data_IF_328037081698
#
_entry.id   IF_328037081698
#
_cell.length_a   1.000
_cell.length_b   1.000
_cell.length_c   1.000
_cell.angle_alpha   90.00
_cell.angle_beta   90.00
_cell.angle_gamma   90.00
#
_symmetry.space_group_name_H-M   'P 1'
#
loop_
_entity.id
_entity.type
_entity.pdbx_description
1 polymer ?
#
# COMPACT_ATOMS: atom_id res chain seq x y z
N UNK A 1 23.81 -5.12 49.73
CA UNK A 1 22.36 -5.70 49.85
C UNK A 1 21.39 -5.01 50.47
N UNK A 2 20.23 -4.49 49.72
CA UNK A 2 19.19 -3.54 50.44
C UNK A 2 19.67 -1.75 50.60
N UNK A 3 18.62 -0.78 50.11
CA UNK A 3 18.71 0.38 50.08
C UNK A 3 19.67 0.95 48.19
N UNK A 4 18.78 1.86 47.79
CA UNK A 4 18.96 2.18 46.15
C UNK A 4 17.51 1.47 45.11
N UNK A 5 16.56 1.15 45.59
CA UNK A 5 15.39 0.91 44.98
C UNK A 5 14.54 1.35 45.21
N UNK A 6 14.49 3.02 46.01
CA UNK A 6 13.09 3.35 46.40
C UNK A 6 12.91 4.64 46.14
N UNK A 7 13.69 5.39 44.97
CA UNK A 7 13.89 6.89 44.62
C UNK A 7 13.58 6.99 42.86
N UNK A 8 13.04 6.20 42.44
CA UNK A 8 12.08 6.76 41.22
C UNK A 8 10.81 6.37 41.16
N UNK A 9 10.07 6.25 42.60
CA UNK A 9 8.28 5.83 41.99
C UNK A 9 8.01 7.59 42.25
N UNK A 10 8.60 8.41 42.80
CA UNK A 10 8.08 9.51 43.38
C UNK A 10 7.80 11.02 42.22
N UNK A 11 8.51 10.64 40.94
CA UNK A 11 8.32 11.58 40.08
C UNK A 11 7.60 11.84 38.96
N UNK A 12 6.47 10.78 39.06
CA UNK A 12 5.69 11.06 37.77
C UNK A 12 3.89 11.34 38.24
N UNK A 13 3.77 12.15 39.45
CA UNK A 13 2.64 12.53 39.77
C UNK A 13 2.34 13.88 39.77
N UNK A 14 2.92 14.60 39.48
CA UNK A 14 2.66 15.73 39.00
C UNK A 14 2.20 16.51 37.91
N UNK A 15 1.07 17.03 37.55
CA UNK A 15 0.93 17.53 36.28
C UNK A 15 0.20 17.08 35.23
N UNK A 16 -1.27 16.54 35.13
CA UNK A 16 -1.94 16.56 34.06
C UNK A 16 -3.33 16.91 35.34
N UNK A 17 -3.57 18.41 35.23
CA UNK A 17 -4.87 18.71 35.78
C UNK A 17 -5.23 20.25 35.41
N UNK A 18 -5.70 20.42 34.09
CA UNK A 18 -6.74 21.07 33.95
C UNK A 18 -7.89 21.15 32.63
N UNK A 19 -8.88 21.05 32.43
CA UNK A 19 -9.94 21.57 31.32
C UNK A 19 -9.70 20.69 29.80
N UNK A 20 -10.81 19.86 29.61
CA UNK A 20 -11.95 20.07 28.80
C UNK A 20 -13.22 18.66 28.63
N UNK A 21 -14.21 19.36 28.93
CA UNK A 21 -14.98 18.04 28.92
C UNK A 21 -15.50 17.27 27.55
N UNK A 22 -15.17 16.39 27.64
CA UNK A 22 -15.89 14.78 26.72
C UNK A 22 -15.81 13.97 27.06
N UNK A 23 -16.92 12.96 26.76
CA UNK A 23 -17.24 11.32 27.60
C UNK A 23 -15.85 10.57 27.14
N UNK A 24 -14.83 10.39 27.95
CA UNK A 24 -14.20 9.36 28.27
C UNK A 24 -14.73 7.91 28.50
N UNK A 25 -14.88 7.09 27.66
CA UNK A 25 -15.01 5.82 28.15
C UNK A 25 -13.71 5.09 27.78
N UNK A 26 -13.46 5.07 29.40
CA UNK A 26 -12.00 4.06 29.71
C UNK A 26 -12.18 3.41 30.39
N UNK A 27 -12.03 1.60 29.31
CA UNK A 27 -11.95 0.33 29.25
C UNK A 27 -10.36 0.35 30.07
N UNK A 28 -10.32 -0.28 31.20
CA UNK A 28 -9.20 -0.38 31.99
C UNK A 28 -9.25 -2.48 32.04
N UNK A 29 -7.93 -2.61 31.14
CA UNK A 29 -8.11 -3.80 31.18
C UNK A 29 -6.89 -4.66 31.93
N UNK A 30 -7.66 -5.63 33.27
CA UNK A 30 -7.68 -6.16 34.46
C UNK A 30 -6.29 -7.66 33.83
N UNK A 31 -5.79 -7.66 33.36
CA UNK A 31 -5.80 -8.96 33.15
C UNK A 31 -5.53 -10.20 34.08
N UNK A 32 -5.28 -10.86 35.15
CA UNK A 32 -5.41 -11.96 35.75
C UNK A 32 -6.20 -12.69 36.65
N UNK A 33 -7.81 -12.13 36.33
CA UNK A 33 -8.63 -12.85 37.25
C UNK A 33 -10.06 -13.69 36.27
N UNK A 34 -10.40 -13.20 34.96
CA UNK A 34 -11.23 -13.44 33.90
C UNK A 34 -12.65 -13.26 34.81
N UNK A 35 -12.61 -11.74 35.14
CA UNK A 35 -13.94 -10.94 35.49
C UNK A 35 -13.80 -9.73 34.69
N UNK A 36 -14.20 -9.36 33.79
CA UNK A 36 -14.39 -7.90 33.35
C UNK A 36 -15.39 -6.93 33.82
N UNK A 37 -14.82 -6.23 34.43
CA UNK A 37 -15.74 -5.13 34.74
C UNK A 37 -16.15 -3.80 33.96
N UNK A 38 -17.71 -3.02 33.71
CA UNK A 38 -17.78 -2.03 33.16
C UNK A 38 -18.34 -1.02 33.88
N UNK A 39 -17.67 0.39 33.97
CA UNK A 39 -18.58 1.32 34.55
C UNK A 39 -19.20 2.27 33.84
N UNK A 40 -19.96 2.58 34.19
CA UNK A 40 -20.76 3.59 33.06
C UNK A 40 -21.47 4.56 34.29
N UNK A 41 -21.04 5.52 34.47
CA UNK A 41 -21.79 6.64 35.70
C UNK A 41 -21.58 5.79 37.12
N UNK A 42 -22.44 5.77 37.98
CA UNK A 42 -22.55 5.46 39.40
C UNK A 42 -23.50 3.16 39.28
N UNK A 43 -23.04 3.49 38.16
CA UNK A 43 -23.59 1.61 38.38
C UNK A 43 -22.26 0.68 38.21
N UNK A 44 -21.80 -0.24 38.61
CA UNK A 44 -21.26 -1.21 38.44
C UNK A 44 -22.07 -2.77 38.02
N UNK A 45 -21.70 -2.48 36.72
CA UNK A 45 -22.21 -4.10 36.25
C UNK A 45 -21.13 -5.31 35.70
N UNK A 46 -21.70 -6.63 36.41
CA UNK A 46 -21.08 -7.44 36.30
C UNK A 46 -21.45 -8.30 35.25
N UNK A 47 -20.29 -8.23 34.19
CA UNK A 47 -19.99 -8.56 33.29
C UNK A 47 -20.05 -9.70 33.26
N UNK A 48 -21.27 -10.78 32.93
CA UNK A 48 -20.75 -12.41 33.06
C UNK A 48 -20.45 -13.37 32.36
N UNK A 49 -18.67 -13.11 32.35
CA UNK A 49 -18.02 -13.80 31.61
C UNK A 49 -17.81 -15.51 31.78
N UNK A 50 -18.62 -15.98 31.17
CA UNK A 50 -19.03 -17.41 31.48
C UNK A 50 -17.53 -17.89 31.31
N UNK A 51 -16.75 -18.24 31.69
CA UNK A 51 -15.49 -19.05 31.28
C UNK A 51 -16.24 -20.39 30.25
N UNK A 52 -16.29 -20.25 29.24
CA UNK A 52 -16.75 -21.29 28.00
C UNK A 52 -16.26 -22.75 29.22
N UNK A 53 -16.98 -23.84 29.18
CA UNK A 53 -16.34 -24.94 30.04
C UNK A 53 -16.26 -25.72 28.53
N UNK A 54 -14.52 -26.15 28.35
CA UNK A 54 -14.52 -27.14 27.47
C UNK A 54 -14.73 -28.68 27.87
N UNK A 55 -15.81 -28.25 26.72
CA UNK A 55 -16.56 -29.49 26.26
C UNK A 55 -17.90 -29.13 25.34
N UNK A 56 -17.50 -28.32 24.51
CA UNK A 56 -18.31 -27.65 23.30
C UNK A 56 -17.94 -28.57 22.34
N UNK A 57 -18.81 -29.34 21.52
CA UNK A 57 -18.54 -29.99 20.07
C UNK A 57 -18.03 -29.16 19.28
N UNK A 58 -17.36 -29.22 18.59
CA UNK A 58 -17.30 -28.48 17.32
C UNK A 58 -18.10 -27.72 15.96
N UNK A 59 -19.20 -26.73 17.43
CA UNK A 59 -20.01 -26.58 16.17
C UNK A 59 -19.89 -25.84 14.95
N UNK A 60 -20.04 -26.50 13.63
CA UNK A 60 -19.46 -25.95 12.75
C UNK A 60 -20.24 -24.34 12.45
N UNK A 61 -19.65 -23.34 12.43
CA UNK A 61 -19.85 -22.10 11.93
C UNK A 61 -20.76 -22.05 11.21
N UNK A 62 -21.83 -20.85 11.15
CA UNK A 62 -22.80 -20.72 10.47
C UNK A 62 -22.40 -20.25 9.53
N UNK A 63 -22.56 -20.66 8.06
CA UNK A 63 -22.01 -19.94 6.54
C UNK A 63 -21.84 -18.74 6.20
N UNK A 64 -23.09 -17.12 7.34
CA UNK A 64 -22.50 -16.11 7.05
C UNK A 64 -21.18 -15.84 7.82
N UNK A 65 -20.79 -16.40 8.63
CA UNK A 65 -19.84 -16.12 9.71
C UNK A 65 -18.81 -16.26 9.08
N UNK A 66 -18.20 -17.51 8.22
CA UNK A 66 -17.49 -18.08 7.33
C UNK A 66 -17.28 -17.17 6.11
N UNK A 67 -18.09 -16.41 5.61
CA UNK A 67 -18.08 -16.02 4.47
C UNK A 67 -17.48 -14.63 4.68
N UNK A 68 -18.16 -13.87 5.80
CA UNK A 68 -17.64 -12.30 6.33
C UNK A 68 -15.71 -13.02 6.99
N UNK A 69 -15.60 -13.51 7.38
CA UNK A 69 -14.55 -13.69 7.66
C UNK A 69 -13.47 -13.91 6.62
N UNK A 70 -13.68 -14.70 5.31
CA UNK A 70 -13.10 -15.14 4.44
C UNK A 70 -13.24 -14.04 3.86
N UNK A 71 -13.97 -13.28 3.66
CA UNK A 71 -14.23 -12.16 2.41
C UNK A 71 -13.25 -11.03 3.21
N UNK A 72 -13.50 -10.40 4.64
CA UNK A 72 -12.52 -9.79 5.63
C UNK A 72 -10.87 -10.07 5.30
N UNK A 73 -10.34 -11.50 5.09
CA UNK A 73 -9.03 -12.03 5.60
C UNK A 73 -8.78 -11.67 3.99
N UNK A 74 -9.25 -11.67 2.83
CA UNK A 74 -9.20 -12.06 1.55
C UNK A 74 -8.43 -10.20 1.26
N UNK A 75 -9.99 -9.52 1.18
CA UNK A 75 -9.75 -8.13 1.25
C UNK A 75 -8.68 -7.51 1.74
N UNK A 76 -8.34 -7.55 3.30
CA UNK A 76 -7.40 -6.86 3.90
C UNK A 76 -6.08 -7.64 3.36
N UNK A 77 -5.82 -8.70 2.85
CA UNK A 77 -5.18 -8.96 2.27
C UNK A 77 -4.60 -9.16 0.98
N UNK A 78 -4.96 -8.44 0.03
CA UNK A 78 -5.25 -8.66 -2.05
C UNK A 78 -3.61 -8.53 -1.97
N UNK A 79 -3.99 -9.64 -3.66
CA UNK A 79 -2.63 -10.30 -4.11
C UNK A 79 -1.80 -11.18 -2.93
N UNK A 80 -2.49 -11.62 -1.62
CA UNK A 80 -1.12 -12.96 -1.15
C UNK A 80 -2.27 -14.01 -1.42
N UNK A 81 -1.45 -14.88 -1.60
CA UNK A 81 -1.75 -16.30 -1.28
C UNK A 81 -2.64 -16.93 -0.48
N UNK A 82 -3.46 -17.02 -0.01
CA UNK A 82 -4.22 -18.05 1.01
C UNK A 82 -4.07 -19.60 0.70
N UNK A 83 -3.39 -20.26 1.48
CA UNK A 83 -3.37 -21.95 1.14
C UNK A 83 -5.48 -22.48 1.71
N UNK A 84 -6.03 -23.00 1.29
CA UNK A 84 -7.18 -23.56 1.54
C UNK A 84 -7.22 -24.35 2.51
N UNK A 85 -6.24 -24.84 3.65
CA UNK A 85 -5.95 -25.35 4.65
C UNK A 85 -6.01 -24.04 5.87
N UNK A 86 -5.93 -22.94 5.29
CA UNK A 86 -5.55 -22.46 6.45
C UNK A 86 -7.43 -21.98 7.09
N UNK A 87 -7.91 -21.57 6.14
CA UNK A 87 -9.58 -21.74 6.38
C UNK A 87 -9.99 -22.66 6.89
N UNK A 88 -9.63 -23.75 6.25
CA UNK A 88 -10.40 -25.29 6.77
C UNK A 88 -9.86 -25.70 8.35
N UNK A 89 -8.43 -25.14 9.04
CA UNK A 89 -8.11 -25.77 10.51
C UNK A 89 -8.69 -24.38 11.13
N UNK A 90 -8.87 -23.42 10.80
CA UNK A 90 -9.21 -22.24 11.76
C UNK A 90 -10.43 -22.85 12.18
N UNK A 91 -11.58 -23.49 11.58
CA UNK A 91 -12.89 -23.96 12.03
C UNK A 91 -13.09 -25.29 11.63
N UNK A 92 -11.85 -25.85 11.64
CA UNK A 92 -12.42 -27.48 11.80
C UNK A 92 -13.26 -27.67 10.61
N UNK A 93 -13.37 -27.66 9.54
CA UNK A 93 -13.99 -28.06 8.23
C UNK A 93 -13.28 -28.39 7.38
N UNK A 94 -13.67 -28.75 5.74
CA UNK A 94 -12.74 -29.80 5.05
C UNK A 94 -12.78 -28.67 4.32
N UNK A 95 -11.62 -29.07 3.21
CA UNK A 95 -11.27 -27.91 1.77
C UNK A 95 -12.38 -27.78 0.81
N UNK A 96 -13.47 -28.71 0.71
CA UNK A 96 -14.60 -28.75 -0.19
C UNK A 96 -15.44 -27.64 0.27
N UNK A 97 -15.52 -27.94 1.68
CA UNK A 97 -16.60 -27.02 1.85
C UNK A 97 -16.27 -25.41 2.32
N UNK A 98 -14.71 -24.99 2.14
CA UNK A 98 -14.12 -23.60 1.87
C UNK A 98 -13.96 -23.66 0.41
N UNK A 99 -14.34 -24.44 -0.54
CA UNK A 99 -14.08 -24.57 -2.29
C UNK A 99 -15.51 -23.67 -2.30
N UNK A 100 -16.38 -24.16 -1.54
CA UNK A 100 -17.90 -23.95 -1.78
C UNK A 100 -18.13 -22.43 -1.71
N UNK A 101 -17.83 -22.95 -0.03
CA UNK A 101 -17.88 -20.97 0.38
C UNK A 101 -17.14 -19.92 -0.78
N UNK A 102 -15.95 -20.31 -1.22
CA UNK A 102 -14.94 -19.52 -2.02
C UNK A 102 -16.10 -19.34 -3.17
N UNK A 103 -16.50 -20.29 -4.00
CA UNK A 103 -17.05 -20.16 -5.05
C UNK A 103 -19.06 -18.96 -4.97
N UNK A 104 -19.35 -18.92 -4.15
CA UNK A 104 -20.49 -18.80 -3.33
C UNK A 104 -19.79 -17.02 -3.31
N UNK A 105 -18.77 -16.70 -2.97
CA UNK A 105 -17.67 -15.64 -2.27
C UNK A 105 -17.37 -14.70 -3.68
N UNK A 106 -17.22 -15.09 -4.88
CA UNK A 106 -16.41 -15.07 -6.30
C UNK A 106 -17.53 -14.80 -6.83
N UNK A 107 -18.77 -15.38 -6.71
CA UNK A 107 -20.04 -14.87 -7.05
C UNK A 107 -20.47 -13.48 -7.18
N UNK A 108 -20.19 -13.07 -5.57
CA UNK A 108 -20.66 -12.10 -4.84
C UNK A 108 -19.67 -10.62 -5.59
N UNK A 109 -18.37 -11.34 -5.43
CA UNK A 109 -17.48 -10.02 -5.65
C UNK A 109 -17.56 -9.47 -6.98
N UNK A 110 -17.98 -10.54 -8.21
CA UNK A 110 -17.67 -10.34 -9.41
C UNK A 110 -19.18 -9.67 -10.02
N UNK A 111 -20.46 -9.95 -9.17
CA UNK A 111 -21.61 -9.41 -9.40
C UNK A 111 -21.51 -7.68 -8.88
N UNK A 112 -20.93 -7.64 -7.71
CA UNK A 112 -20.43 -6.24 -6.93
C UNK A 112 -19.47 -5.35 -7.58
N UNK A 113 -19.03 -6.29 -8.64
CA UNK A 113 -17.57 -5.41 -8.83
C UNK A 113 -16.46 -4.94 -8.29
N UNK A 114 -16.43 -5.79 -6.94
CA UNK A 114 -15.27 -5.60 -6.33
C UNK A 114 -14.33 -6.33 -6.22
N UNK A 115 -14.09 -7.14 -6.88
CA UNK A 115 -13.16 -7.98 -7.36
C UNK A 115 -13.31 -9.84 -8.02
N UNK A 116 -12.25 -10.22 -7.73
CA UNK A 116 -12.12 -11.70 -8.46
C UNK A 116 -11.21 -12.49 -7.65
N UNK A 117 -11.66 -14.12 -7.36
CA UNK A 117 -10.45 -14.98 -6.84
C UNK A 117 -9.64 -15.52 -7.81
N UNK A 118 -8.55 -15.67 -7.38
CA UNK A 118 -7.63 -16.23 -8.30
C UNK A 118 -7.53 -17.26 -7.78
N UNK A 119 -7.82 -18.78 -8.53
CA UNK A 119 -7.16 -20.10 -7.62
C UNK A 119 -6.29 -20.99 -8.65
N UNK A 120 -5.30 -21.20 -7.76
CA UNK A 120 -4.09 -21.86 -8.50
C UNK A 120 -4.57 -23.49 -7.76
N UNK A 121 -4.69 -24.36 -8.42
CA UNK A 121 -4.51 -26.09 -8.23
C UNK A 121 -3.27 -26.59 -7.89
N UNK A 122 -3.24 -27.81 -7.15
CA UNK A 122 -2.60 -28.36 -6.18
C UNK A 122 -2.58 -28.97 -4.51
N UNK A 123 -1.24 -28.97 -4.47
CA UNK A 123 -1.12 -29.25 -3.03
C UNK A 123 -1.00 -28.34 -2.20
N UNK A 124 -0.07 -27.02 -2.85
CA UNK A 124 0.83 -26.27 -2.48
C UNK A 124 -0.24 -24.71 -2.53
N UNK A 125 -1.45 -25.52 -3.86
CA UNK A 125 -2.56 -24.27 -4.47
C UNK A 125 -3.24 -23.31 -3.38
N UNK A 126 -3.56 -22.46 -3.35
CA UNK A 126 -4.36 -21.76 -2.84
C UNK A 126 -5.79 -20.63 -2.95
N UNK A 127 -6.05 -19.67 -2.72
CA UNK A 127 -7.03 -18.68 -3.62
C UNK A 127 -6.48 -17.33 -2.58
N UNK A 128 -6.21 -16.22 -3.91
CA UNK A 128 -5.99 -15.00 -3.93
C UNK A 128 -6.74 -13.89 -4.35
N UNK A 129 -7.07 -13.04 -3.31
CA UNK A 129 -7.84 -11.54 -3.98
C UNK A 129 -7.58 -11.18 -4.51
N UNK A 130 -8.02 -10.51 -5.51
CA UNK A 130 -7.72 -9.60 -6.81
C UNK A 130 -8.77 -8.19 -6.65
N UNK A 131 -8.63 -6.93 -6.28
CA UNK A 131 -9.80 -6.00 -6.41
C UNK A 131 -9.71 -5.45 -6.99
N UNK A 132 -11.04 -5.08 -7.86
CA UNK A 132 -11.36 -4.77 -9.19
C UNK A 132 -11.12 -3.26 -9.48
N UNK A 133 -10.49 -3.05 -10.70
CA UNK A 133 -10.20 -1.55 -10.76
C UNK A 133 -10.69 -1.71 -12.33
N UNK A 134 -11.92 -1.49 -12.70
CA UNK A 134 -12.39 -1.48 -14.72
C UNK A 134 -11.69 -0.75 -15.11
N UNK A 135 -11.73 -0.75 -16.77
CA UNK A 135 -11.84 0.79 -17.65
C UNK A 135 -12.55 1.84 -17.10
N UNK A 136 -13.61 1.44 -16.94
CA UNK A 136 -14.37 2.86 -16.27
C UNK A 136 -14.07 3.75 -15.19
N UNK A 137 -13.53 2.81 -13.92
CA UNK A 137 -13.08 3.18 -12.80
C UNK A 137 -11.63 3.98 -13.21
N UNK A 138 -11.14 3.23 -14.02
CA UNK A 138 -9.65 3.66 -14.29
C UNK A 138 -9.71 5.26 -14.73
N UNK A 139 -10.97 5.33 -16.35
CA UNK A 139 -11.33 6.53 -16.64
C UNK A 139 -11.91 7.58 -15.96
N UNK A 140 -13.05 7.11 -14.70
CA UNK A 140 -13.01 8.18 -14.25
C UNK A 140 -12.00 8.78 -13.34
N UNK A 141 -11.03 7.57 -12.46
CA UNK A 141 -9.61 8.61 -12.32
C UNK A 141 -9.21 9.33 -13.06
N UNK A 142 -8.97 8.91 -14.56
CA UNK A 142 -7.61 9.80 -15.20
C UNK A 142 -8.51 11.09 -15.17
N UNK A 143 -9.96 11.23 -15.25
CA UNK A 143 -10.71 12.47 -15.25
C UNK A 143 -10.58 13.37 -14.37
N UNK A 144 -10.92 12.44 -12.91
CA UNK A 144 -10.75 13.01 -11.75
C UNK A 144 -9.43 14.08 -11.46
N UNK A 145 -8.21 13.27 -12.16
CA UNK A 145 -6.85 13.64 -12.03
C UNK A 145 -6.52 14.97 -12.89
N UNK A 146 -7.41 14.81 -13.87
CA UNK A 146 -7.34 15.79 -14.66
C UNK A 146 -7.72 17.07 -14.69
N UNK A 147 -9.46 16.88 -14.07
CA UNK A 147 -9.84 17.76 -13.31
C UNK A 147 -9.20 18.58 -12.23
N UNK A 148 -8.66 17.68 -11.29
CA UNK A 148 -7.99 18.48 -10.41
C UNK A 148 -6.34 18.74 -10.46
N UNK A 149 -6.17 18.58 -11.27
CA UNK A 149 -4.45 19.16 -12.27
C UNK A 149 -4.68 20.76 -12.99
N UNK A 150 -5.99 20.50 -13.10
CA UNK A 150 -6.32 22.26 -14.33
C UNK A 150 -6.62 23.36 -13.52
N UNK A 151 -6.53 23.25 -12.17
CA UNK A 151 -6.24 24.27 -11.39
C UNK A 151 -5.08 25.36 -11.32
N UNK A 152 -5.44 26.56 -12.39
CA UNK A 152 -3.98 27.53 -12.42
C UNK A 152 -3.18 27.84 -10.68
N UNK A 153 -3.63 27.71 -9.68
CA UNK A 153 -3.13 27.93 -8.10
C UNK A 153 -2.06 26.98 -8.58
N UNK A 154 -1.69 25.80 -9.26
CA UNK A 154 -0.91 24.58 -9.36
C UNK A 154 0.24 25.20 -9.97
N UNK A 155 0.39 26.22 -10.92
CA UNK A 155 1.14 26.85 -11.52
C UNK A 155 2.56 27.20 -10.73
N UNK A 156 3.68 26.45 -10.53
CA UNK A 156 4.99 27.14 -10.38
C UNK A 156 5.88 27.42 -11.37
N UNK A 157 6.84 28.13 -11.11
CA UNK A 157 8.31 28.79 -11.43
C UNK A 157 8.32 27.57 -12.68
N UNK A 158 8.66 28.08 -13.69
CA UNK A 158 9.16 26.64 -14.94
C UNK A 158 8.29 26.33 -15.86
N UNK A 159 6.55 26.43 -15.53
CA UNK A 159 5.96 25.58 -16.29
C UNK A 159 5.54 24.25 -15.44
N UNK A 160 5.92 24.27 -13.96
CA UNK A 160 5.54 22.85 -13.40
C UNK A 160 4.22 22.91 -12.62
N UNK A 161 3.79 21.98 -12.37
CA UNK A 161 2.77 22.43 -11.51
C UNK A 161 2.83 21.46 -10.31
N UNK A 162 2.37 22.06 -8.86
CA UNK A 162 2.11 21.25 -7.33
C UNK A 162 1.20 20.23 -7.88
N UNK A 163 1.87 19.53 -7.01
CA UNK A 163 1.10 17.71 -6.95
C UNK A 163 0.75 16.66 -5.65
N UNK A 164 1.58 18.06 -4.61
CA UNK A 164 1.87 16.99 -3.96
C UNK A 164 0.52 16.59 -2.45
N UNK A 165 -0.40 17.93 -2.98
CA UNK A 165 -1.50 17.39 -2.08
C UNK A 165 -2.47 16.09 -3.21
N UNK A 166 -2.23 15.82 -4.21
CA UNK A 166 -2.65 14.60 -4.43
C UNK A 166 -2.24 13.33 -3.97
N UNK A 167 -1.24 13.50 -3.43
CA UNK A 167 -0.43 12.20 -3.00
C UNK A 167 -0.32 12.33 -1.22
N UNK A 168 -0.83 12.97 -1.09
CA UNK A 168 -1.41 13.50 0.41
C UNK A 168 -2.75 13.28 0.83
N UNK A 169 -3.51 12.98 0.18
CA UNK A 169 -4.82 12.56 -0.04
C UNK A 169 -4.61 11.02 0.16
N UNK A 170 -5.05 9.94 1.14
CA UNK A 170 -4.76 8.85 0.84
C UNK A 170 -6.08 7.82 0.20
N UNK A 171 -7.26 8.68 0.03
CA UNK A 171 -8.28 7.87 -0.99
C UNK A 171 -7.73 8.15 -2.13
N UNK A 172 -7.46 9.01 -3.12
CA UNK A 172 -6.80 9.90 -3.68
C UNK A 172 -5.75 8.43 -4.44
N UNK A 173 -4.53 8.57 -3.47
CA UNK A 173 -3.46 7.56 -3.68
C UNK A 173 -3.73 5.82 -3.88
N UNK A 174 -4.82 5.32 -2.99
CA UNK A 174 -5.86 4.37 -3.14
C UNK A 174 -6.18 3.89 -4.50
N UNK A 175 -7.04 4.90 -4.92
CA UNK A 175 -7.65 5.14 -6.53
C UNK A 175 -6.24 4.92 -7.65
N UNK A 176 -5.58 5.76 -7.66
CA UNK A 176 -4.35 5.47 -7.89
C UNK A 176 -3.25 4.30 -8.19
N UNK A 177 -3.67 3.87 -6.87
CA UNK A 177 -2.76 2.79 -6.57
C UNK A 177 -3.38 1.50 -7.30
N UNK A 178 -4.80 1.61 -7.44
CA UNK A 178 -5.40 0.55 -7.69
C UNK A 178 -5.24 0.31 -9.43
N UNK A 179 -5.55 1.70 -10.13
CA UNK A 179 -5.30 1.97 -11.81
C UNK A 179 -3.66 1.66 -12.29
N UNK A 180 -3.00 2.19 -11.38
CA UNK A 180 -1.61 1.31 -11.56
C UNK A 180 -1.12 0.03 -11.80
N UNK A 181 -1.93 -0.78 -10.67
CA UNK A 181 -1.87 -2.11 -10.44
C UNK A 181 -2.62 -2.52 -11.62
N UNK A 182 -3.50 -2.30 -12.13
CA UNK A 182 -4.35 -2.66 -13.36
C UNK A 182 -3.39 -2.47 -14.58
N UNK A 183 -2.01 -1.53 -14.76
CA UNK A 183 -1.75 -2.41 -16.30
C UNK A 183 -0.63 -3.27 -15.79
N UNK A 184 -0.39 -3.95 -14.64
CA UNK A 184 0.68 -4.76 -14.61
C UNK A 184 0.58 -6.37 -13.93
N UNK A 185 0.79 -7.41 -14.64
CA UNK A 185 0.80 -8.35 -13.96
C UNK A 185 1.46 -8.33 -12.64
N UNK A 186 1.17 -8.89 -11.59
CA UNK A 186 2.11 -8.63 -10.14
C UNK A 186 2.54 -10.00 -10.19
N UNK A 187 2.42 -11.22 -10.94
CA UNK A 187 2.87 -12.48 -10.97
C UNK A 187 4.38 -12.35 -11.29
N UNK A 188 4.58 -11.45 -12.11
CA UNK A 188 5.86 -10.90 -12.77
C UNK A 188 7.01 -10.21 -12.37
N UNK A 189 6.51 -9.35 -11.41
CA UNK A 189 6.91 -8.61 -10.07
C UNK A 189 7.59 -8.59 -8.67
N UNK A 190 8.67 -8.78 -8.04
CA UNK A 190 9.06 -9.10 -6.96
C UNK A 190 9.22 -8.22 -5.70
N UNK A 191 9.32 -6.51 -6.46
CA UNK A 191 9.93 -5.27 -5.64
C UNK A 191 9.01 -4.52 -6.52
N UNK A 192 8.40 -3.37 -5.52
CA UNK A 192 7.82 -2.00 -6.03
C UNK A 192 9.23 -0.52 -5.47
N UNK A 193 10.03 -0.67 -6.60
CA UNK A 193 11.21 0.60 -5.87
C UNK A 193 10.68 1.92 -6.16
N UNK A 194 10.77 3.07 -5.33
CA UNK A 194 10.76 4.50 -5.77
C UNK A 194 11.71 5.24 -5.83
N UNK A 195 12.01 6.74 -6.22
CA UNK A 195 13.37 7.68 -5.59
C UNK A 195 12.61 7.88 -4.19
N UNK A 196 13.65 8.36 -3.40
CA UNK A 196 12.78 9.75 -2.45
C UNK A 196 12.40 10.92 -3.22
N UNK A 197 11.76 11.74 -2.64
CA UNK A 197 11.09 11.81 -1.85
C UNK A 197 9.18 11.39 -1.82
N UNK A 198 8.66 12.59 -2.74
CA UNK A 198 7.52 12.54 -3.44
C UNK A 198 6.93 11.26 -3.97
N UNK A 199 7.39 9.91 -4.34
CA UNK A 199 7.20 8.89 -4.99
C UNK A 199 6.88 8.29 -3.52
N UNK A 200 7.31 8.45 -2.49
CA UNK A 200 7.26 7.48 -1.32
C UNK A 200 5.81 6.98 -1.06
N UNK A 201 4.62 7.95 -0.70
CA UNK A 201 3.36 7.53 -0.29
C UNK A 201 2.44 6.83 -1.47
N UNK A 202 2.82 7.10 -2.62
CA UNK A 202 2.22 5.95 -3.74
C UNK A 202 3.06 4.80 -3.99
N UNK A 203 4.30 4.65 -3.69
CA UNK A 203 4.90 3.05 -3.78
C UNK A 203 4.63 2.56 -3.19
N UNK A 204 4.36 3.14 -1.37
CA UNK A 204 4.63 2.38 -0.28
C UNK A 204 3.10 1.76 -0.59
N UNK A 205 1.86 2.52 -1.18
CA UNK A 205 0.53 2.35 -1.11
C UNK A 205 0.49 0.92 -2.15
N UNK A 206 0.95 1.27 -3.34
CA UNK A 206 0.83 0.26 -4.38
C UNK A 206 1.93 -0.88 -4.34
N UNK A 207 2.83 -1.02 -3.42
CA UNK A 207 3.69 -1.99 -2.20
C UNK A 207 3.18 -2.96 -1.80
N UNK A 208 2.36 -2.06 -0.49
CA UNK A 208 1.27 -2.77 0.23
C UNK A 208 -0.01 -3.44 -0.32
N UNK A 209 -0.71 -3.03 -1.29
CA UNK A 209 -1.88 -3.43 -2.39
C UNK A 209 -1.29 -5.17 -3.06
N UNK A 210 0.07 -4.65 -3.67
CA UNK A 210 0.67 -5.80 -4.25
C UNK A 210 0.98 -6.92 -3.47
N UNK A 211 1.20 -6.66 -2.03
CA UNK A 211 1.84 -7.75 -1.26
C UNK A 211 3.58 -7.78 -1.29
N UNK A 212 4.00 -6.64 -1.94
CA UNK A 212 5.39 -6.69 -2.26
C UNK A 212 6.10 -5.98 -1.71
N UNK A 213 7.34 -6.21 -1.64
CA UNK A 213 8.82 -5.35 -0.41
C UNK A 213 8.59 -3.98 -0.98
N UNK A 214 9.19 -3.03 -0.87
CA UNK A 214 9.24 -1.72 -1.14
C UNK A 214 10.69 -1.08 -1.10
N UNK A 215 11.31 -0.96 -1.96
CA UNK A 215 13.09 -0.31 -2.09
C UNK A 215 12.82 0.95 -2.49
N UNK A 216 13.22 1.77 -1.55
CA UNK A 216 13.64 3.21 -1.58
C UNK A 216 15.16 3.31 -1.64
N UNK A 217 15.28 4.02 -2.85
CA UNK A 217 16.61 4.28 -4.07
C UNK A 217 16.87 5.99 -3.71
N UNK A 218 17.97 6.05 -2.54
CA UNK A 218 18.28 7.27 -2.13
C UNK A 218 18.80 8.21 -3.09
N UNK A 219 19.28 9.71 -2.65
CA UNK A 219 19.56 10.49 -3.46
C UNK A 219 21.34 11.35 -2.98
N UNK A 220 21.25 10.51 -2.20
CA UNK A 220 22.76 9.97 -0.55
C UNK A 220 22.71 9.13 -0.20
N UNK A 221 24.25 8.93 0.34
CA UNK A 221 24.74 7.77 1.01
C UNK A 221 23.93 7.71 2.18
N UNK A 222 23.42 6.68 2.94
CA UNK A 222 23.18 6.63 4.38
C UNK A 222 23.68 5.79 4.99
N UNK A 223 24.57 5.63 5.72
CA UNK A 223 25.78 4.69 6.67
C UNK A 223 24.89 4.00 7.11
N UNK A 224 23.37 4.16 7.35
CA UNK A 224 23.30 3.18 8.15
C UNK A 224 22.83 1.99 7.42
N UNK A 225 22.43 1.95 6.03
CA UNK A 225 21.83 1.28 4.89
C UNK A 225 23.07 0.14 4.01
N UNK A 226 24.60 0.10 4.66
CA UNK A 226 25.64 -0.42 4.90
C UNK A 226 26.19 -0.62 3.38
N UNK A 227 26.85 -1.14 2.28
CA UNK A 227 27.49 -0.98 1.54
C UNK A 227 25.89 -0.99 0.22
N UNK A 228 26.52 0.25 -0.42
CA UNK A 228 25.32 0.79 -1.10
C UNK A 228 26.26 0.85 -2.84
N UNK A 229 25.63 0.37 -3.90
CA UNK A 229 25.87 0.96 -4.95
C UNK A 229 25.59 2.67 -5.35
N UNK A 230 26.30 3.69 -5.87
CA UNK A 230 25.80 4.97 -6.61
C UNK A 230 26.08 4.78 -8.13
N UNK A 231 24.93 5.50 -8.25
CA UNK A 231 24.97 6.23 -10.21
C UNK A 231 25.03 7.52 -10.07
N UNK A 232 25.62 8.13 -11.13
CA UNK A 232 25.28 9.75 -11.41
C UNK A 232 24.55 9.45 -12.70
N UNK A 233 23.70 10.38 -13.01
CA UNK A 233 23.05 10.84 -13.74
C UNK A 233 22.66 12.78 -14.16
N UNK A 234 22.72 13.35 -15.25
CA UNK A 234 22.16 14.25 -15.37
C UNK A 234 20.64 14.34 -15.23
N UNK A 235 20.41 15.04 -14.56
CA UNK A 235 18.94 15.53 -14.38
C UNK A 235 18.57 16.13 -15.53
N UNK A 236 17.15 15.66 -16.81
CA UNK A 236 16.74 16.70 -17.48
C UNK A 236 15.72 17.90 -17.45
N UNK A 237 15.51 18.07 -15.95
CA UNK A 237 14.84 19.60 -15.91
C UNK A 237 15.82 20.38 -14.97
N UNK A 238 17.17 20.09 -14.65
CA UNK A 238 18.18 21.09 -14.37
C UNK A 238 19.27 21.17 -14.70
N UNK A 239 19.65 20.26 -15.64
CA UNK A 239 21.15 19.54 -16.05
C UNK A 239 21.80 19.58 -15.05
N UNK A 240 21.83 19.31 -13.84
CA UNK A 240 22.73 19.05 -12.94
C UNK A 240 22.60 17.65 -12.61
N UNK A 241 24.37 17.00 -12.35
CA UNK A 241 24.47 15.91 -12.51
C UNK A 241 23.73 15.45 -10.63
N UNK A 242 23.17 14.73 -10.03
CA UNK A 242 22.63 13.98 -9.66
C UNK A 242 23.08 12.33 -9.43
N UNK A 243 23.06 12.49 -8.28
CA UNK A 243 23.34 10.66 -7.35
C UNK A 243 22.33 9.99 -7.11
N UNK A 244 21.89 9.20 -7.36
CA UNK A 244 20.97 7.86 -7.06
C UNK A 244 22.04 6.74 -6.11
N UNK A 245 21.58 6.26 -5.03
CA UNK A 245 22.33 5.45 -4.23
C UNK A 245 21.13 4.04 -3.83
N UNK A 246 21.32 2.92 -3.21
CA UNK A 246 20.49 1.57 -3.02
C UNK A 246 21.48 0.77 -2.52
N UNK A 247 20.71 0.41 -0.83
CA UNK A 247 21.60 -1.19 -0.77
C UNK A 247 22.04 -2.12 -1.54
N UNK A 248 23.57 -2.51 -1.67
CA UNK A 248 22.91 -4.10 -2.19
C UNK A 248 21.79 -5.51 -1.58
N UNK A 249 21.96 -4.83 -0.22
CA UNK A 249 21.10 -5.88 0.42
C UNK A 249 19.05 -5.63 -0.31
N UNK A 250 19.26 -4.39 -0.54
CA UNK A 250 17.70 -4.10 -0.95
C UNK A 250 16.51 -5.11 -1.58
N UNK A 251 17.11 -5.75 -2.93
CA UNK A 251 16.90 -7.30 -3.60
C UNK A 251 18.07 -8.23 -3.51
N UNK A 252 16.94 -9.03 -4.27
CA UNK A 252 17.76 -9.91 -4.78
C UNK A 252 17.91 -10.00 -5.78
N UNK A 253 19.44 -10.93 -6.19
CA UNK A 253 19.68 -10.73 -7.57
C UNK A 253 18.61 -11.13 -8.33
N UNK A 254 18.75 -11.07 -9.82
CA UNK A 254 17.76 -11.54 -10.63
C UNK A 254 15.94 -11.46 -10.50
N UNK A 255 15.75 -10.59 -9.27
CA UNK A 255 14.52 -10.06 -8.97
C UNK A 255 13.78 -8.78 -10.37
N UNK A 256 12.48 -9.09 -10.55
CA UNK A 256 12.32 -8.16 -10.90
C UNK A 256 11.10 -6.60 -10.19
N UNK A 257 11.79 -5.83 -10.56
CA UNK A 257 11.04 -4.27 -9.66
C UNK A 257 10.51 -3.49 -10.91
N UNK A 258 9.15 -3.05 -10.15
CA UNK A 258 8.11 -2.17 -10.39
C UNK A 258 8.56 -0.29 -10.59
N UNK A 259 8.94 0.10 -10.85
CA UNK A 259 9.70 1.50 -10.56
C UNK A 259 8.45 2.03 -10.93
N UNK A 260 8.24 3.38 -9.78
CA UNK A 260 7.06 3.85 -9.29
C UNK A 260 7.61 5.30 -8.90
N UNK A 261 7.24 6.75 -9.47
CA UNK A 261 7.21 7.78 -9.55
C UNK A 261 6.28 9.03 -9.77
N UNK A 262 6.44 10.26 -9.40
CA UNK A 262 5.26 10.88 -9.32
C UNK A 262 5.32 11.53 -10.57
N UNK A 263 6.39 12.28 -11.04
CA UNK A 263 6.16 12.87 -12.64
C UNK A 263 7.24 12.65 -13.26
N UNK A 264 7.26 11.80 -14.89
CA UNK A 264 8.63 11.74 -15.55
C UNK A 264 8.21 12.65 -17.12
N UNK A 265 9.89 13.21 -16.86
CA UNK A 265 9.69 14.39 -18.53
C UNK A 265 10.33 13.32 -19.28
N UNK A 266 11.47 13.67 -19.63
CA UNK A 266 12.43 12.67 -20.55
C UNK A 266 12.71 11.51 -20.38
N UNK A 267 12.76 11.02 -19.27
CA UNK A 267 12.84 9.45 -18.48
C UNK A 267 14.02 9.10 -18.11
N UNK A 268 14.97 10.42 -18.15
CA UNK A 268 16.08 10.51 -17.30
C UNK A 268 16.15 9.88 -15.58
N UNK A 269 15.49 10.42 -15.05
CA UNK A 269 15.46 9.59 -13.80
C UNK A 269 15.20 8.23 -13.78
N UNK A 270 14.17 7.81 -15.16
CA UNK A 270 14.02 6.19 -15.32
C UNK A 270 15.00 5.31 -15.65
N UNK A 271 16.24 6.11 -16.42
CA UNK A 271 17.32 5.26 -17.03
C UNK A 271 17.99 4.89 -16.03
N UNK A 272 18.30 6.11 -15.10
CA UNK A 272 19.19 6.01 -14.01
C UNK A 272 18.93 4.73 -13.18
N UNK A 273 18.02 4.89 -12.94
CA UNK A 273 17.74 3.78 -12.16
C UNK A 273 17.29 2.43 -12.79
N UNK A 274 17.00 1.89 -13.91
CA UNK A 274 16.97 0.93 -15.06
C UNK A 274 18.67 0.46 -14.96
N UNK A 275 19.89 1.82 -15.19
CA UNK A 275 20.79 1.20 -15.29
C UNK A 275 21.63 0.88 -13.67
N UNK A 276 20.87 1.73 -12.76
CA UNK A 276 21.68 0.82 -11.06
C UNK A 276 20.91 -0.35 -10.66
N UNK A 277 20.13 -0.63 -11.49
CA UNK A 277 19.24 -1.73 -11.24
C UNK A 277 19.79 -3.06 -11.83
N UNK A 278 20.65 -2.85 -13.23
CA UNK A 278 21.38 -3.61 -13.66
C UNK A 278 22.79 -3.80 -13.40
N UNK A 279 23.17 -2.95 -12.57
CA UNK A 279 23.99 -3.50 -11.82
C UNK A 279 23.98 -4.17 -10.70
N UNK A 280 22.81 -4.09 -9.78
CA UNK A 280 22.21 -4.72 -8.81
C UNK A 280 21.84 -6.32 -9.56
N UNK A 281 22.17 -6.88 -10.75
CA UNK A 281 21.66 -7.60 -11.51
C UNK A 281 20.27 -8.38 -11.40
N UNK A 282 19.66 -7.17 -11.29
CA UNK A 282 17.81 -6.99 -11.61
C UNK A 282 16.99 -6.31 -12.89
N UNK A 283 16.06 -6.30 -12.73
CA UNK A 283 15.35 -6.65 -13.95
C UNK A 283 14.19 -5.33 -13.44
N UNK A 284 14.39 -4.26 -14.63
CA UNK A 284 13.12 -3.38 -14.42
C UNK A 284 12.18 -3.82 -15.20
N UNK A 285 11.04 -4.21 -14.67
CA UNK A 285 9.77 -4.85 -15.18
C UNK A 285 9.49 -3.88 -15.56
N UNK A 286 9.03 -3.01 -15.21
CA UNK A 286 8.07 -1.10 -16.04
C UNK A 286 8.20 -0.22 -14.92
N UNK A 287 7.35 0.57 -15.53
CA UNK A 287 7.45 1.63 -14.93
C UNK A 287 6.41 2.39 -14.69
N UNK A 288 5.57 3.05 -13.17
CA UNK A 288 4.50 3.36 -12.88
C UNK A 288 4.54 5.24 -12.99
N UNK A 289 3.86 5.76 -13.84
CA UNK A 289 3.80 7.38 -13.07
C UNK A 289 2.69 7.98 -12.69
N UNK A 290 2.26 8.56 -12.12
CA UNK A 290 0.71 9.35 -12.30
C UNK A 290 0.94 10.53 -13.51
N UNK A 291 2.10 11.57 -13.66
CA UNK A 291 1.85 12.41 -14.73
C UNK A 291 2.94 12.07 -15.64
N UNK A 292 2.86 12.41 -17.12
CA UNK A 292 3.74 12.63 -17.83
C UNK A 292 3.87 13.72 -19.08
N UNK A 293 4.90 13.86 -19.39
CA UNK A 293 4.66 14.98 -20.29
C UNK A 293 4.78 14.95 -21.43
N UNK A 294 4.03 14.79 -22.87
CA UNK A 294 4.04 14.96 -24.07
C UNK A 294 4.84 15.17 -25.09
N UNK A 295 6.00 15.75 -24.31
CA UNK A 295 6.92 15.95 -25.50
C UNK A 295 8.30 15.84 -23.92
N UNK A 296 9.94 15.36 -24.76
CA UNK A 296 9.44 14.61 -25.99
C UNK A 296 8.80 13.10 -26.58
N UNK A 297 8.60 13.26 -27.52
CA UNK A 297 7.57 11.93 -27.91
C UNK A 297 8.57 10.75 -28.29
N UNK A 298 10.17 11.12 -28.40
CA UNK A 298 11.12 9.85 -28.01
C UNK A 298 11.72 9.64 -27.10
N UNK A 299 11.33 8.73 -25.86
CA UNK A 299 11.98 8.57 -24.33
C UNK A 299 12.91 8.38 -24.27
N UNK A 300 13.83 8.29 -23.36
CA UNK A 300 14.83 7.58 -22.98
C UNK A 300 14.65 6.00 -22.96
N UNK A 301 13.04 5.89 -22.78
CA UNK A 301 12.39 4.79 -21.92
C UNK A 301 11.36 3.94 -22.35
N UNK A 302 10.35 3.06 -22.78
CA UNK A 302 9.16 2.67 -24.28
C UNK A 302 8.45 1.89 -23.32
N UNK A 303 8.88 1.39 -21.99
CA UNK A 303 8.06 0.53 -21.06
C UNK A 303 7.50 1.25 -19.77
N UNK A 304 6.79 2.38 -19.94
CA UNK A 304 6.14 2.86 -18.81
C UNK A 304 4.26 3.01 -18.94
N UNK A 305 3.82 3.03 -17.72
CA UNK A 305 2.61 3.60 -17.52
C UNK A 305 2.10 4.85 -17.11
N UNK A 306 1.07 5.80 -17.44
CA UNK A 306 1.16 6.97 -16.90
C UNK A 306 -0.43 7.19 -16.77
N UNK A 307 -0.76 7.80 -15.69
CA UNK A 307 -2.44 8.36 -16.22
C UNK A 307 -2.66 9.48 -16.10
N UNK A 308 -2.11 10.15 -16.43
CA UNK A 308 -2.16 11.82 -17.40
C UNK A 308 -1.18 12.23 -18.08
N UNK A 309 -1.18 12.96 -19.08
CA UNK A 309 -0.13 13.42 -19.92
C UNK A 309 -0.36 14.56 -19.65
N UNK A 310 0.72 15.73 -19.49
CA UNK A 310 0.68 17.17 -19.50
C UNK A 310 1.61 17.71 -20.58
N UNK A 311 0.73 18.63 -21.62
CA UNK A 311 1.42 19.41 -22.26
C UNK A 311 2.04 21.30 -22.62
N UNK A 312 2.01 21.15 -20.96
CA UNK A 312 2.44 22.89 -20.82
C UNK A 312 1.41 23.43 -20.06
N UNK A 313 1.81 24.66 -20.24
CA UNK A 313 0.82 25.57 -18.98
C UNK A 313 0.75 26.46 -20.85
N UNK A 314 -0.27 26.65 -21.69
CA UNK A 314 -0.13 27.95 -22.47
C UNK A 314 -1.87 28.96 -22.29
N UNK A 315 -1.40 30.14 -22.98
CA UNK A 315 -2.20 31.17 -22.47
C UNK A 315 -2.71 31.07 -20.49
N UNK A 316 -2.12 30.93 -20.23
CA UNK A 316 -2.41 30.96 -18.50
C UNK A 316 -3.25 29.54 -18.23
N UNK A 317 -3.46 28.43 -19.23
CA UNK A 317 -4.10 27.08 -18.77
C UNK A 317 -3.61 26.34 -18.78
N UNK A 318 -3.65 25.03 -17.88
CA UNK A 318 -3.08 23.84 -18.32
C UNK A 318 -3.47 22.84 -18.72
N UNK A 319 -2.77 22.17 -19.75
CA UNK A 319 -3.24 21.33 -20.65
C UNK A 319 -2.85 19.75 -19.89
N UNK A 320 -3.95 19.27 -19.57
CA UNK A 320 -3.75 18.20 -19.28
C UNK A 320 -4.94 17.00 -19.82
N UNK A 321 -4.46 15.70 -20.80
CA UNK A 321 -5.28 14.69 -20.70
C UNK A 321 -5.07 13.55 -20.14
N UNK A 322 -6.43 12.56 -20.48
CA UNK A 322 -5.98 11.44 -19.85
C UNK A 322 -5.16 10.48 -20.62
N UNK A 323 -4.22 9.47 -20.19
CA UNK A 323 -3.43 8.54 -20.86
C UNK A 323 -4.13 7.32 -20.93
#
# INVERSE_FOLDING_TARGET
MRLIRKEQSDRLSFMIGRLSRGVETSVHCFLKTGVSWMQEGRRIIKLNTKTADSKTASEKLPKPIRYSFILKELSENPYRQFRLQYFADKWNTSKSTISEDLAEIERYLQTAREGKLLTTAGAAGGVMFQPYFGPEDLQRLKEELCRRLQDTDRIIVGDLLYMNDLFYDPNLLEKMSKGILSYYDLSTIDYVATIETKGIPLATRIAGLANKPLVIIRKRTVLTEGTSLYKNYTDSSSGQIKTLTVSLKAVHRGSRVLFVDDFMRAGGTANAVKDLLKELDTELAGIAVVMVTGAPRQRAIDNYQALVEYDGVRDGKIRITPR
#
